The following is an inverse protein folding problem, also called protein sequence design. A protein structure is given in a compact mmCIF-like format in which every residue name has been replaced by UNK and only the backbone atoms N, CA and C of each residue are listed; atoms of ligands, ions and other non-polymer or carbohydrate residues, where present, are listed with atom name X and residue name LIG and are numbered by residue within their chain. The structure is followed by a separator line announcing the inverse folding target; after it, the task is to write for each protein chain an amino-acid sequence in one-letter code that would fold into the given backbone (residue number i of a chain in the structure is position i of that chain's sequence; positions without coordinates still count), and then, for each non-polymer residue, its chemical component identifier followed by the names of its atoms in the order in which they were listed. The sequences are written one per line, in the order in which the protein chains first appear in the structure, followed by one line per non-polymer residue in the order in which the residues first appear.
data_IF_574446400050
#
_entry.id   IF_574446400050
#
_cell.length_a   1.000
_cell.length_b   1.000
_cell.length_c   1.000
_cell.angle_alpha   90.00
_cell.angle_beta   90.00
_cell.angle_gamma   90.00
#
_symmetry.space_group_name_H-M   'P 1'
#
loop_
_entity.id
_entity.type
_entity.pdbx_description
1 polymer ?
#
# COMPACT_ATOMS: atom_id res chain seq x y z
N UNK A 1 6.34 -34.14 -2.08
CA UNK A 1 7.90 -33.71 -2.55
C UNK A 1 8.58 -34.04 -2.09
N UNK A 2 9.50 -34.79 -2.82
CA UNK A 2 11.01 -35.88 -2.11
C UNK A 2 11.85 -34.85 -1.24
N UNK A 3 12.27 -35.31 -0.42
CA UNK A 3 13.18 -34.69 0.35
C UNK A 3 14.02 -33.91 0.12
N UNK A 4 15.05 -34.72 -0.25
CA UNK A 4 16.24 -34.45 -1.24
C UNK A 4 16.24 -33.39 -2.39
N UNK A 5 14.84 -33.14 -2.89
CA UNK A 5 14.21 -31.87 -4.02
C UNK A 5 14.57 -30.45 -3.21
N UNK A 6 13.60 -30.75 -1.90
CA UNK A 6 13.55 -29.18 -1.05
C UNK A 6 14.75 -29.16 -0.39
N UNK A 7 15.45 -29.65 -0.03
CA UNK A 7 17.40 -29.80 0.64
C UNK A 7 18.14 -28.73 -0.76
N UNK A 8 17.65 -29.35 -1.82
CA UNK A 8 18.56 -28.84 -3.06
C UNK A 8 17.78 -27.92 -3.32
N UNK A 9 16.52 -27.32 -3.11
CA UNK A 9 16.05 -25.95 -3.48
C UNK A 9 16.69 -25.05 -2.16
N UNK A 10 16.28 -25.11 -1.24
CA UNK A 10 16.98 -24.50 0.41
C UNK A 10 18.25 -23.90 0.34
N UNK A 11 18.78 -24.95 -0.71
CA UNK A 11 20.22 -24.46 -0.53
C UNK A 11 20.65 -23.47 -1.67
N UNK A 12 19.79 -22.95 -2.68
CA UNK A 12 19.69 -22.50 -3.70
C UNK A 12 19.45 -20.73 -3.12
N UNK A 13 18.13 -21.05 -2.28
CA UNK A 13 17.97 -19.97 -1.39
C UNK A 13 18.95 -19.29 -0.54
N UNK A 14 19.64 -20.32 0.16
CA UNK A 14 20.51 -19.98 1.30
C UNK A 14 21.78 -19.47 1.07
N UNK A 15 22.48 -20.11 -0.29
CA UNK A 15 23.69 -19.60 -0.94
C UNK A 15 23.40 -18.11 -1.67
N UNK A 16 22.07 -17.52 -1.85
CA UNK A 16 21.83 -16.20 -2.33
C UNK A 16 22.44 -15.06 -1.30
N UNK A 17 22.97 -14.55 -1.67
CA UNK A 17 23.35 -13.11 -1.36
C UNK A 17 22.25 -12.71 -2.16
N UNK A 18 22.03 -11.53 -1.68
CA UNK A 18 21.81 -10.19 -2.71
C UNK A 18 22.96 -9.26 -3.21
N UNK A 19 22.88 -9.08 -4.10
CA UNK A 19 24.18 -8.00 -4.73
C UNK A 19 23.49 -6.62 -4.29
N UNK A 20 25.05 -6.30 -3.42
CA UNK A 20 24.52 -4.97 -2.77
C UNK A 20 23.95 -3.53 -4.06
N UNK A 21 23.48 -2.95 -3.86
CA UNK A 21 23.31 -2.35 -4.79
C UNK A 21 24.65 -1.52 -5.24
N UNK A 22 24.68 -1.72 -6.38
CA UNK A 22 26.47 -0.95 -7.07
C UNK A 22 26.48 -0.12 -6.78
N UNK A 23 27.00 0.59 -5.59
CA UNK A 23 28.27 1.63 -5.37
C UNK A 23 27.92 2.66 -6.60
N UNK A 24 26.95 3.67 -6.57
CA UNK A 24 27.53 4.91 -7.87
C UNK A 24 28.57 5.51 -7.03
N UNK A 25 29.64 5.43 -8.17
CA UNK A 25 30.97 5.54 -8.13
C UNK A 25 30.82 7.02 -7.30
N UNK A 26 32.26 6.80 -6.20
CA UNK A 26 31.90 8.15 -5.21
C UNK A 26 33.33 8.79 -5.78
N UNK A 27 32.23 10.06 -6.37
CA UNK A 27 32.81 11.32 -5.88
C UNK A 27 31.75 12.16 -6.47
N UNK A 28 31.54 13.05 -5.42
CA UNK A 28 30.78 14.21 -5.51
C UNK A 28 29.37 13.95 -5.45
N UNK A 29 28.59 14.78 -4.55
CA UNK A 29 28.15 15.92 -3.26
C UNK A 29 26.26 15.06 -3.47
N UNK A 30 26.20 15.29 -1.92
CA UNK A 30 24.92 15.47 -1.33
C UNK A 30 23.62 14.32 -2.23
N UNK A 31 23.47 12.99 -2.37
CA UNK A 31 22.11 12.45 -3.14
C UNK A 31 20.96 12.18 -1.64
N UNK A 32 20.34 13.86 -2.04
CA UNK A 32 18.60 13.41 -2.04
C UNK A 32 17.89 12.05 -2.51
N UNK A 33 18.01 11.08 -1.71
CA UNK A 33 17.02 9.67 -2.21
C UNK A 33 16.17 9.65 -2.32
N UNK A 34 15.38 10.96 -3.53
CA UNK A 34 14.15 11.33 -3.65
C UNK A 34 13.07 9.90 -3.92
N UNK A 35 13.09 8.87 -3.43
CA UNK A 35 12.42 8.13 -3.78
C UNK A 35 11.61 7.29 -2.48
N UNK A 36 10.13 7.49 -1.97
CA UNK A 36 9.77 6.37 -1.46
C UNK A 36 9.93 4.54 -2.46
N UNK A 37 10.49 3.68 -1.34
CA UNK A 37 10.80 2.58 -2.19
C UNK A 37 10.40 1.60 -1.22
N UNK A 38 9.65 0.30 -1.43
CA UNK A 38 9.30 -0.18 -0.96
C UNK A 38 10.06 -0.84 0.06
N UNK A 39 11.38 -1.40 0.03
CA UNK A 39 12.38 -2.29 0.25
C UNK A 39 13.32 -1.21 1.32
N UNK A 40 12.90 0.39 1.31
CA UNK A 40 14.08 1.14 2.07
C UNK A 40 13.57 1.44 2.91
N UNK A 41 12.44 1.59 3.83
CA UNK A 41 11.67 1.42 5.58
C UNK A 41 12.60 0.48 6.54
N UNK A 42 12.32 -0.55 6.05
CA UNK A 42 12.69 -2.08 6.37
C UNK A 42 14.50 -2.35 6.77
N UNK A 43 15.18 -1.67 5.62
CA UNK A 43 16.28 -1.06 5.32
C UNK A 43 16.89 -0.24 6.40
N UNK A 44 15.95 1.08 6.64
CA UNK A 44 15.84 2.34 7.51
C UNK A 44 15.90 1.61 9.00
N UNK A 45 15.28 0.78 9.60
CA UNK A 45 15.01 0.46 10.45
C UNK A 45 16.00 -0.23 11.01
N UNK A 46 16.72 -1.24 10.26
CA UNK A 46 18.04 -1.85 10.05
C UNK A 46 19.22 -1.12 10.54
N UNK A 47 19.24 0.00 9.59
CA UNK A 47 20.20 0.99 10.21
C UNK A 47 20.28 1.81 11.06
N UNK A 48 18.99 1.95 11.75
CA UNK A 48 18.85 2.63 12.87
C UNK A 48 19.16 1.40 14.15
N UNK A 49 18.82 0.13 14.24
CA UNK A 49 18.79 -0.92 15.09
C UNK A 49 20.38 -0.68 15.27
N UNK A 50 20.82 -1.26 14.29
CA UNK A 50 22.80 -1.54 14.30
C UNK A 50 23.50 -0.45 14.55
N UNK A 51 23.19 0.80 14.82
CA UNK A 51 23.58 1.87 15.40
C UNK A 51 23.65 1.59 17.10
N UNK A 52 22.11 1.31 17.53
CA UNK A 52 21.82 1.69 18.92
C UNK A 52 21.87 0.50 19.40
N UNK A 53 22.63 -1.08 19.00
CA UNK A 53 22.62 -2.62 19.18
C UNK A 53 23.84 -2.73 18.79
N UNK A 54 24.43 -3.73 19.35
CA UNK A 54 25.91 -4.27 19.01
C UNK A 54 25.94 -5.32 18.26
N UNK A 55 25.15 -6.41 18.41
CA UNK A 55 24.91 -7.34 17.73
C UNK A 55 24.42 -7.13 16.11
N UNK A 56 25.06 -6.39 15.40
CA UNK A 56 24.74 -6.30 14.08
C UNK A 56 24.42 -7.60 12.92
N UNK A 57 25.32 -8.52 13.02
CA UNK A 57 25.06 -9.46 12.08
C UNK A 57 23.96 -10.42 12.55
N UNK A 58 23.55 -10.45 13.95
CA UNK A 58 22.29 -10.99 13.76
C UNK A 58 20.98 -10.32 13.50
N UNK A 59 21.02 -8.98 13.36
CA UNK A 59 19.80 -7.98 12.92
C UNK A 59 19.73 -8.21 11.89
N UNK A 60 21.12 -8.01 11.04
CA UNK A 60 21.12 -8.88 9.25
C UNK A 60 20.81 -9.85 8.96
N UNK A 61 21.26 -10.81 9.75
CA UNK A 61 19.95 -12.17 9.70
C UNK A 61 18.64 -12.19 9.57
N UNK A 62 17.84 -11.80 10.42
CA UNK A 62 17.01 -11.49 10.41
C UNK A 62 16.02 -10.88 9.64
N UNK A 63 16.61 -9.63 9.27
CA UNK A 63 16.27 -8.97 8.21
C UNK A 63 16.47 -9.99 6.59
N UNK A 64 17.37 -10.41 6.11
CA UNK A 64 17.67 -11.23 5.32
C UNK A 64 16.53 -12.20 5.24
N UNK A 65 16.16 -13.14 6.32
CA UNK A 65 15.41 -14.33 6.74
C UNK A 65 14.03 -13.64 6.76
N UNK A 66 13.50 -12.18 6.48
CA UNK A 66 12.33 -11.38 6.70
C UNK A 66 12.13 -11.60 4.74
N UNK A 67 13.06 -10.95 4.05
CA UNK A 67 13.11 -10.78 2.57
C UNK A 67 12.82 -12.06 2.08
N UNK A 68 13.76 -13.25 2.67
CA UNK A 68 13.59 -14.58 1.63
C UNK A 68 12.22 -15.40 2.33
N UNK A 69 11.45 -15.10 3.14
CA UNK A 69 10.06 -15.74 3.78
C UNK A 69 8.98 -14.55 2.82
N UNK A 70 9.35 -13.30 2.01
CA UNK A 70 8.58 -12.63 1.44
C UNK A 70 8.30 -13.25 0.17
N UNK A 71 10.03 -13.37 -0.84
CA UNK A 71 9.83 -13.58 -1.60
C UNK A 71 9.63 -15.01 -2.13
N UNK A 72 9.30 -16.13 -1.25
CA UNK A 72 8.99 -17.52 -1.43
C UNK A 72 7.24 -17.04 -1.36
N UNK A 73 6.91 -16.48 -0.37
CA UNK A 73 5.50 -16.08 -0.26
C UNK A 73 4.78 -16.03 -1.57
N UNK A 74 5.77 -14.57 -2.23
CA UNK A 74 5.03 -14.19 -4.01
C UNK A 74 5.09 -15.08 -4.51
N UNK A 75 6.35 -16.20 -4.61
CA UNK A 75 6.24 -17.38 -5.36
C UNK A 75 5.08 -18.48 -5.18
N UNK A 76 4.26 -18.05 -4.45
CA UNK A 76 3.62 -19.09 -4.15
C UNK A 76 3.84 -20.60 -3.61
N UNK A 77 5.71 -20.39 -3.53
CA UNK A 77 6.22 -21.77 -2.71
C UNK A 77 5.54 -22.33 -1.13
N UNK A 78 4.40 -22.80 -1.03
CA UNK A 78 3.93 -23.07 0.51
C UNK A 78 5.01 -23.87 1.42
N UNK A 79 5.61 -24.69 0.76
CA UNK A 79 6.22 -25.95 1.75
C UNK A 79 7.81 -25.23 2.07
N UNK A 80 8.25 -24.34 1.05
CA UNK A 80 9.46 -23.42 1.28
C UNK A 80 9.23 -22.17 2.32
N UNK A 81 7.97 -21.16 2.25
CA UNK A 81 7.33 -20.79 2.90
C UNK A 81 7.23 -20.88 4.52
N UNK A 82 6.66 -22.54 4.86
CA UNK A 82 6.64 -22.86 6.10
C UNK A 82 8.14 -23.06 6.19
N UNK A 83 9.13 -23.65 5.69
CA UNK A 83 10.41 -23.63 6.43
C UNK A 83 10.45 -21.97 6.89
N UNK A 84 10.74 -21.08 6.22
CA UNK A 84 11.30 -20.03 6.89
C UNK A 84 9.96 -19.43 8.00
N UNK A 85 9.12 -19.45 7.90
CA UNK A 85 8.17 -19.16 9.36
C UNK A 85 8.76 -19.82 10.09
N UNK A 86 8.84 -21.01 10.05
CA UNK A 86 9.39 -21.92 11.71
C UNK A 86 10.79 -20.74 11.99
N UNK A 87 11.77 -20.82 10.89
CA UNK A 87 12.97 -19.77 10.94
C UNK A 87 12.45 -18.73 11.92
N UNK A 88 11.70 -17.87 11.36
CA UNK A 88 11.00 -16.95 12.09
C UNK A 88 11.06 -16.79 13.49
N UNK A 89 10.10 -18.13 13.80
CA UNK A 89 9.44 -18.55 15.10
C UNK A 89 10.95 -19.13 16.02
N UNK A 90 11.35 -19.84 15.30
CA UNK A 90 12.67 -19.93 16.19
C UNK A 90 13.53 -18.17 16.69
N UNK A 91 13.32 -17.61 15.71
CA UNK A 91 13.72 -16.00 16.32
C UNK A 91 13.03 -15.62 17.03
N UNK A 92 11.63 -15.78 17.28
CA UNK A 92 10.57 -14.95 17.90
C UNK A 92 11.17 -15.76 19.29
N UNK A 93 11.07 -16.51 19.62
CA UNK A 93 11.48 -16.93 21.06
C UNK A 93 12.35 -17.13 21.27
N UNK A 94 13.31 -16.41 21.08
CA UNK A 94 14.73 -15.86 21.29
C UNK A 94 14.71 -14.43 21.96
N UNK A 95 13.21 -13.48 21.40
CA UNK A 95 13.45 -12.39 21.89
C UNK A 95 12.88 -12.00 23.29
N UNK A 96 13.94 -11.11 24.13
CA UNK A 96 13.46 -10.55 25.55
C UNK A 96 12.53 -9.60 25.36
N UNK A 97 11.70 -9.29 25.94
CA UNK A 97 11.09 -7.86 26.09
C UNK A 97 11.90 -7.09 26.94
N UNK A 98 12.62 -6.81 27.42
CA UNK A 98 13.45 -6.58 28.67
C UNK A 98 14.23 -5.30 27.57
N UNK A 99 14.89 -6.36 26.73
CA UNK A 99 15.05 -5.78 25.28
C UNK A 99 14.54 -4.72 24.75
N UNK A 100 13.89 -3.94 25.09
CA UNK A 100 12.15 -3.24 24.39
C UNK A 100 12.37 -2.89 23.23
N UNK A 101 14.09 -2.13 22.85
CA UNK A 101 14.04 -1.67 21.30
C UNK A 101 14.36 -3.06 20.35
N UNK A 102 15.49 -3.76 20.74
CA UNK A 102 15.44 -5.12 20.20
C UNK A 102 14.22 -5.72 19.76
N UNK A 103 13.56 -6.04 20.54
CA UNK A 103 12.00 -6.43 20.45
C UNK A 103 11.59 -6.08 19.58
N UNK A 104 11.29 -4.73 19.69
CA UNK A 104 9.78 -4.27 19.26
C UNK A 104 10.21 -3.96 17.66
N UNK A 105 12.22 -3.88 17.41
CA UNK A 105 12.59 -3.71 15.88
C UNK A 105 12.31 -5.10 15.24
N UNK A 106 12.75 -5.95 15.55
CA UNK A 106 13.03 -7.21 15.04
C UNK A 106 11.49 -7.76 14.54
N UNK A 107 10.35 -7.43 16.05
CA UNK A 107 9.16 -8.10 15.48
C UNK A 107 8.54 -7.15 14.35
N UNK A 108 8.75 -5.91 14.23
CA UNK A 108 8.90 -4.88 13.17
C UNK A 108 9.21 -5.37 11.49
N UNK A 109 10.30 -6.04 11.62
CA UNK A 109 10.77 -6.41 10.21
C UNK A 109 10.22 -7.74 10.16
N UNK A 110 9.56 -8.88 11.17
CA UNK A 110 9.08 -9.75 10.73
C UNK A 110 7.49 -10.43 10.69
N UNK A 111 7.10 -9.22 11.53
CA UNK A 111 5.33 -9.45 11.37
C UNK A 111 4.64 -8.88 9.96
N UNK A 112 5.41 -8.02 9.38
CA UNK A 112 4.94 -7.99 7.98
C UNK A 112 4.50 -8.60 7.26
N UNK A 113 5.53 -9.71 7.36
CA UNK A 113 6.14 -10.84 6.06
C UNK A 113 5.46 -12.29 6.93
N UNK A 114 5.41 -12.37 7.88
CA UNK A 114 4.33 -13.42 8.97
C UNK A 114 3.18 -13.15 8.74
N UNK A 115 2.12 -11.91 8.13
CA UNK A 115 1.03 -11.22 8.17
C UNK A 115 0.72 -11.98 6.75
N UNK A 116 1.68 -11.54 5.72
CA UNK A 116 1.43 -11.55 4.15
C UNK A 116 1.60 -13.33 3.82
N UNK A 117 2.28 -14.15 4.68
CA UNK A 117 2.38 -15.38 4.44
C UNK A 117 0.30 -16.22 5.19
N UNK A 118 0.21 -15.70 6.38
CA UNK A 118 -0.93 -15.93 6.95
C UNK A 118 -2.10 -15.81 5.67
N UNK A 119 -2.27 -14.31 5.33
CA UNK A 119 -3.07 -13.76 4.61
C UNK A 119 -3.82 -14.03 3.11
N UNK A 120 -1.90 -14.57 3.02
CA UNK A 120 -1.64 -14.69 1.67
C UNK A 120 -1.94 -16.29 0.56
N UNK A 121 -1.35 -17.04 1.77
CA UNK A 121 -1.16 -18.69 1.43
C UNK A 121 -1.86 -19.01 2.11
N UNK A 122 -1.91 -19.16 3.41
CA UNK A 122 -3.09 -20.14 4.64
C UNK A 122 -4.34 -19.33 4.34
N UNK A 123 -4.89 -18.46 3.92
CA UNK A 123 -6.20 -17.97 4.18
C UNK A 123 -6.60 -17.52 5.49
N UNK A 124 -5.39 -17.47 6.80
CA UNK A 124 -5.43 -17.70 7.82
C UNK A 124 -6.07 -16.11 7.91
N UNK A 125 -7.13 -15.61 8.12
CA UNK A 125 -6.65 -13.96 8.26
C UNK A 125 -6.89 -13.02 9.73
N UNK A 126 -7.18 -14.26 10.79
CA UNK A 126 -7.38 -14.12 12.38
C UNK A 126 -5.73 -13.96 12.56
N UNK A 127 -4.88 -15.07 12.10
CA UNK A 127 -3.44 -14.93 12.53
C UNK A 127 -2.94 -13.55 11.92
N UNK A 128 -2.82 -13.59 10.35
CA UNK A 128 -2.60 -12.04 9.69
C UNK A 128 -3.10 -10.71 10.32
N UNK A 129 -4.40 -10.88 10.76
CA UNK A 129 -4.70 -9.78 11.93
C UNK A 129 -3.97 -9.73 13.55
N UNK A 130 -3.30 -10.36 13.79
CA UNK A 130 -2.97 -10.62 15.20
C UNK A 130 -1.38 -10.06 14.72
N UNK A 131 -0.66 -10.58 13.77
CA UNK A 131 0.65 -9.75 13.51
C UNK A 131 0.44 -8.61 12.70
N UNK A 132 -0.45 -8.08 12.15
CA UNK A 132 -0.84 -6.46 11.99
C UNK A 132 -1.22 -5.86 12.96
N UNK A 133 -1.63 -6.15 14.04
CA UNK A 133 -2.14 -5.01 14.81
C UNK A 133 -0.97 -4.64 16.04
N UNK A 134 -0.03 -6.11 16.35
CA UNK A 134 1.57 -5.90 16.44
C UNK A 134 2.48 -5.43 16.18
N UNK A 135 2.28 -4.97 14.85
CA UNK A 135 3.10 -4.45 14.48
C UNK A 135 2.72 -2.99 14.26
N UNK A 136 1.53 -2.44 14.23
CA UNK A 136 1.57 -1.09 14.80
C UNK A 136 1.95 -0.82 16.17
N UNK A 137 1.51 -1.51 17.22
CA UNK A 137 1.84 -1.61 18.46
C UNK A 137 3.54 -1.22 18.63
N UNK A 138 4.56 -2.08 17.74
CA UNK A 138 5.56 -1.87 17.78
C UNK A 138 5.87 -0.49 16.89
N UNK A 139 5.70 -0.32 15.64
CA UNK A 139 5.92 0.68 15.39
C UNK A 139 5.90 1.88 15.92
N UNK A 140 4.47 1.90 16.99
CA UNK A 140 4.36 3.49 17.98
C UNK A 140 5.79 3.23 19.13
N UNK A 141 6.00 2.44 19.36
CA UNK A 141 7.45 2.29 20.47
C UNK A 141 8.52 2.93 19.45
N UNK A 142 8.76 2.21 18.07
CA UNK A 142 10.04 2.89 17.72
C UNK A 142 9.64 4.16 17.58
N UNK A 143 8.86 4.62 17.04
CA UNK A 143 8.73 6.13 17.21
C UNK A 143 8.56 7.33 17.92
N UNK A 144 8.44 6.30 19.18
CA UNK A 144 8.84 7.35 20.40
C UNK A 144 10.14 6.96 20.97
N UNK A 145 10.55 6.11 20.55
CA UNK A 145 11.63 5.89 20.46
C UNK A 145 12.95 6.89 19.81
N UNK A 146 12.30 7.52 18.61
CA UNK A 146 12.61 8.11 17.71
C UNK A 146 13.30 7.64 17.00
N UNK A 147 12.67 6.78 16.27
CA UNK A 147 12.73 6.11 14.84
C UNK A 147 11.57 6.99 14.03
N UNK A 148 11.48 8.18 13.95
CA UNK A 148 10.41 9.10 13.09
C UNK A 148 10.19 8.63 11.35
N UNK A 149 10.96 7.84 10.49
CA UNK A 149 10.73 7.16 9.39
C UNK A 149 9.56 5.83 10.07
N UNK A 150 9.56 5.50 11.36
CA UNK A 150 8.62 4.68 11.25
C UNK A 150 7.11 5.64 11.01
N UNK A 151 6.69 6.53 10.96
CA UNK A 151 5.66 7.03 10.76
C UNK A 151 5.31 6.63 8.81
N UNK A 152 6.19 6.13 8.22
CA UNK A 152 6.02 5.74 6.54
C UNK A 152 5.60 4.16 7.14
N UNK A 153 6.21 3.06 8.04
CA UNK A 153 5.94 1.87 8.22
C UNK A 153 4.48 2.10 8.41
N UNK A 154 3.59 2.79 9.60
CA UNK A 154 2.79 2.86 10.36
C UNK A 154 1.60 3.00 8.89
N UNK A 155 1.69 4.04 8.11
CA UNK A 155 0.66 4.60 7.31
C UNK A 155 0.59 3.27 6.22
N UNK A 156 1.83 2.58 5.78
CA UNK A 156 1.71 1.94 4.81
C UNK A 156 1.12 0.20 5.51
N UNK A 157 1.26 0.30 6.71
CA UNK A 157 0.70 -1.13 7.85
C UNK A 157 -1.04 -0.65 7.55
N UNK A 158 -0.69 0.32 7.84
CA UNK A 158 -3.05 0.67 8.08
C UNK A 158 -3.47 0.58 6.42
N UNK A 159 -2.65 0.69 5.45
CA UNK A 159 -2.95 0.46 4.12
C UNK A 159 -2.86 -1.29 3.90
N UNK A 160 -2.29 -1.89 4.52
CA UNK A 160 -2.45 -3.26 4.62
C UNK A 160 -3.17 -4.08 5.36
N UNK A 161 -3.11 -3.55 6.89
CA UNK A 161 -4.34 -3.97 7.34
C UNK A 161 -6.05 -3.80 6.77
N UNK A 162 -6.10 -2.68 6.30
CA UNK A 162 -6.90 -2.49 5.63
C UNK A 162 -7.61 -3.72 4.25
N UNK A 163 -6.38 -3.97 3.62
CA UNK A 163 -6.20 -4.86 2.82
C UNK A 163 -6.69 -6.37 3.07
N UNK A 164 -6.31 -6.48 4.29
CA UNK A 164 -6.45 -8.15 5.15
C UNK A 164 -7.72 -8.48 5.26
N UNK A 165 -8.49 -6.93 5.71
CA UNK A 165 -9.72 -7.04 6.34
C UNK A 165 -10.75 -7.33 5.15
N UNK A 166 -10.21 -6.37 3.97
CA UNK A 166 -11.23 -6.40 2.58
C UNK A 166 -11.39 -7.81 2.26
N UNK A 167 -10.22 -8.40 2.52
CA UNK A 167 -10.65 -10.20 1.73
C UNK A 167 -10.75 -10.49 2.46
N UNK A 168 -10.75 -10.71 3.81
CA UNK A 168 -11.77 -11.52 4.65
C UNK A 168 -13.47 -11.41 4.86
N UNK A 169 -13.49 -10.10 4.19
CA UNK A 169 -15.18 -9.84 4.17
C UNK A 169 -15.85 -8.84 5.14
N UNK A 170 -14.85 -8.25 5.79
CA UNK A 170 -14.90 -7.40 6.72
C UNK A 170 -14.59 -6.24 6.51
N UNK A 171 -15.64 -5.48 5.63
CA UNK A 171 -15.46 -4.25 5.32
C UNK A 171 -15.63 -2.89 6.00
N UNK A 172 -16.64 -3.35 7.12
CA UNK A 172 -16.41 -2.07 8.02
C UNK A 172 -15.42 -1.89 8.83
N UNK A 173 -14.42 -3.00 9.08
CA UNK A 173 -12.98 -3.03 9.86
C UNK A 173 -12.10 -2.21 8.78
N UNK A 174 -11.92 -3.03 7.50
CA UNK A 174 -11.03 -2.51 6.47
C UNK A 174 -11.64 -0.73 6.15
N UNK A 175 -12.81 -0.21 6.11
CA UNK A 175 -12.86 1.34 5.83
C UNK A 175 -12.29 1.50 6.99
N UNK A 176 -12.98 1.53 8.30
CA UNK A 176 -12.03 2.30 9.07
C UNK A 176 -10.56 2.27 9.53
N UNK A 177 -9.76 1.38 9.29
CA UNK A 177 -8.57 1.22 9.05
C UNK A 177 -8.47 2.49 7.86
N UNK A 178 -8.87 2.12 6.74
CA UNK A 178 -8.51 3.54 5.44
C UNK A 178 -9.50 4.68 5.99
N UNK A 179 -10.32 4.51 6.52
CA UNK A 179 -10.59 6.16 6.82
C UNK A 179 -9.39 6.95 8.08
N UNK A 180 -9.06 5.96 8.75
CA UNK A 180 -7.88 7.14 9.54
C UNK A 180 -7.03 7.37 9.10
N UNK A 181 -6.40 6.32 7.69
CA UNK A 181 -5.44 6.74 7.47
C UNK A 181 -5.15 8.05 6.06
N UNK A 182 -6.38 8.04 5.53
CA UNK A 182 -6.97 9.08 4.90
C UNK A 182 -6.92 10.14 4.78
N UNK A 183 -8.10 10.43 6.28
CA UNK A 183 -8.47 11.32 7.20
C UNK A 183 -6.84 11.86 7.15
N UNK A 184 -6.21 11.35 7.79
CA UNK A 184 -4.27 11.86 8.36
C UNK A 184 -3.96 12.52 7.42
N UNK A 185 -3.64 11.50 6.09
CA UNK A 185 -3.10 11.97 4.92
C UNK A 185 -3.81 13.08 4.05
N UNK A 186 -5.16 13.48 4.25
CA UNK A 186 -5.55 14.39 3.43
C UNK A 186 -5.54 15.35 4.60
N UNK A 187 -5.74 15.43 5.84
CA UNK A 187 -5.98 16.66 6.40
C UNK A 187 -4.94 17.47 6.74
N UNK A 188 -5.11 18.79 6.92
CA UNK A 188 -4.14 19.39 7.73
C UNK A 188 -4.17 20.44 8.60
N UNK A 189 -4.79 19.42 9.61
CA UNK A 189 -5.29 19.86 10.80
C UNK A 189 -6.15 18.45 11.74
N UNK A 190 -5.67 18.53 12.74
CA UNK A 190 -5.72 17.77 14.00
C UNK A 190 -5.13 16.01 13.44
N UNK A 191 -4.12 15.51 13.90
CA UNK A 191 -3.31 14.22 13.65
C UNK A 191 -4.21 13.68 14.18
N UNK A 192 -4.82 12.40 14.47
CA UNK A 192 -4.82 11.11 14.76
C UNK A 192 -4.28 10.29 15.16
N UNK A 193 -2.98 10.52 15.17
CA UNK A 193 -1.84 10.05 15.21
C UNK A 193 -0.96 10.62 16.29
N UNK A 194 -0.48 10.16 17.16
CA UNK A 194 0.17 11.10 18.14
C UNK A 194 1.83 11.81 17.79
N UNK A 195 2.30 11.16 16.23
CA UNK A 195 3.45 12.20 16.08
C UNK A 195 2.89 12.74 14.33
N UNK A 196 2.95 14.10 14.42
CA UNK A 196 2.49 15.12 12.82
C UNK A 196 3.21 14.29 12.27
N UNK A 197 1.96 14.50 10.90
CA UNK A 197 3.14 13.70 9.56
C UNK A 197 4.03 14.66 8.55
N UNK A 198 3.54 16.56 8.80
CA UNK A 198 4.35 17.58 8.43
C UNK A 198 5.88 17.37 9.12
N UNK A 199 5.87 16.64 10.31
CA UNK A 199 7.24 16.62 10.63
C UNK A 199 8.37 15.45 10.13
N UNK A 200 7.33 14.61 9.01
CA UNK A 200 8.45 13.37 8.43
C UNK A 200 8.33 14.16 6.96
N UNK A 201 7.16 14.86 6.53
CA UNK A 201 6.93 14.73 4.86
C UNK A 201 7.72 15.91 4.43
N UNK A 202 8.45 15.49 3.35
CA UNK A 202 9.62 16.40 2.60
C UNK A 202 9.09 17.14 1.47
N UNK A 203 8.21 16.72 1.01
CA UNK A 203 7.55 17.64 0.09
C UNK A 203 6.17 17.39 -0.29
N UNK A 204 5.93 18.45 -1.09
CA UNK A 204 3.97 17.78 -1.93
C UNK A 204 4.22 16.34 -2.82
N UNK A 205 5.29 16.33 -3.53
CA UNK A 205 5.36 15.25 -4.51
C UNK A 205 5.61 13.95 -3.79
N UNK A 206 6.34 14.07 -2.64
CA UNK A 206 6.39 12.39 -1.80
C UNK A 206 4.93 12.59 -1.41
N UNK A 207 3.94 13.68 -0.58
CA UNK A 207 2.80 13.42 -0.15
C UNK A 207 1.71 13.00 -1.32
N UNK A 208 1.62 13.27 -2.43
CA UNK A 208 0.64 13.21 -3.48
C UNK A 208 1.52 11.57 -3.91
N UNK A 209 2.61 11.22 -3.96
CA UNK A 209 3.02 9.81 -3.90
C UNK A 209 2.50 8.42 -3.36
N UNK A 210 2.50 9.01 -1.98
CA UNK A 210 1.60 8.65 -1.20
C UNK A 210 0.38 8.71 -0.84
N UNK A 211 -0.86 9.42 -1.22
CA UNK A 211 -2.06 9.57 -1.67
C UNK A 211 -2.19 9.02 -2.99
N UNK A 212 -1.80 9.13 -4.33
CA UNK A 212 -1.67 7.47 -5.28
C UNK A 212 -1.81 6.46 -4.95
N UNK A 213 -0.65 6.15 -4.12
CA UNK A 213 -0.33 4.71 -3.81
C UNK A 213 -1.83 4.49 -2.59
N UNK A 214 -2.24 5.13 -1.91
CA UNK A 214 -3.84 4.79 -0.93
C UNK A 214 -4.97 4.79 -1.90
N UNK A 215 -4.98 5.74 -2.39
CA UNK A 215 -6.63 5.92 -3.51
C UNK A 215 -5.91 4.82 -5.01
N UNK A 216 -5.08 4.58 -5.21
CA UNK A 216 -4.87 3.05 -5.94
C UNK A 216 -5.41 1.74 -5.53
N UNK A 217 -4.48 1.62 -4.35
CA UNK A 217 -4.59 0.30 -3.50
C UNK A 217 -6.13 -0.02 -2.91
N UNK A 218 -6.62 1.43 -2.52
CA UNK A 218 -8.42 1.11 -2.24
C UNK A 218 -9.33 1.10 -3.16
N UNK A 219 -9.16 2.34 -4.10
CA UNK A 219 -10.41 2.31 -4.77
C UNK A 219 -10.09 0.85 -6.09
N UNK A 220 -9.37 0.95 -6.47
CA UNK A 220 -9.61 -0.68 -7.61
C UNK A 220 -9.05 -1.85 -7.08
N UNK A 221 -8.94 -1.66 -5.44
CA UNK A 221 -9.05 -2.95 -4.83
C UNK A 221 -10.78 -3.23 -5.05
N UNK A 222 -11.35 -2.41 -4.45
CA UNK A 222 -12.84 -2.26 -4.05
C UNK A 222 -13.89 -2.24 -5.46
N UNK A 223 -13.23 -1.68 -7.02
CA UNK A 223 -13.75 -2.12 -8.09
C UNK A 223 -13.18 -3.40 -8.88
N UNK A 224 -12.56 -3.73 -8.27
CA UNK A 224 -11.91 -5.60 -8.38
C UNK A 224 -13.24 -6.38 -8.05
N UNK A 225 -13.70 -6.20 -6.84
CA UNK A 225 -15.03 -6.91 -6.16
C UNK A 225 -16.06 -5.98 -5.61
N UNK A 226 -16.81 -5.54 -6.81
CA UNK A 226 -18.06 -4.94 -6.72
C UNK A 226 -19.52 -5.87 -5.62
N UNK A 227 -19.46 -5.49 -4.16
CA UNK A 227 -20.64 -6.00 -3.80
C UNK A 227 -21.98 -5.51 -4.50
N UNK A 228 -22.87 -7.09 -4.56
CA UNK A 228 -23.69 -6.51 -5.08
C UNK A 228 -25.01 -5.50 -5.08
N UNK A 229 -24.78 -4.96 -6.39
CA UNK A 229 -26.30 -3.45 -6.22
C UNK A 229 -25.57 -2.39 -7.72
N UNK A 230 -25.49 -1.06 -7.57
CA UNK A 230 -24.99 -0.65 -8.81
C UNK A 230 -23.46 -0.31 -9.06
N UNK A 231 -23.03 -0.77 -10.07
CA UNK A 231 -21.44 -1.15 -10.24
C UNK A 231 -20.86 0.50 -9.74
N UNK A 232 -21.35 1.40 -9.53
CA UNK A 232 -20.80 2.88 -9.23
C UNK A 232 -20.77 3.68 -7.49
N UNK A 233 -21.93 2.52 -7.49
CA UNK A 233 -22.69 3.10 -5.78
C UNK A 233 -21.87 2.27 -4.98
N UNK A 234 -20.49 2.66 -4.27
CA UNK A 234 -19.64 1.38 -3.72
C UNK A 234 -19.46 1.87 -2.08
N UNK A 235 -20.54 0.94 -1.30
CA UNK A 235 -20.62 1.26 0.28
C UNK A 235 -19.60 1.45 0.76
N UNK A 236 -18.26 0.58 0.51
CA UNK A 236 -17.22 0.43 0.76
C UNK A 236 -16.28 1.49 0.55
N UNK A 237 -16.14 2.51 -0.44
CA UNK A 237 -15.54 3.59 -1.01
C UNK A 237 -16.04 4.56 -0.32
N UNK A 238 -17.61 4.64 -0.23
CA UNK A 238 -18.59 5.91 0.59
C UNK A 238 -18.22 5.50 2.25
N UNK A 239 -18.01 4.72 2.62
CA UNK A 239 -17.68 4.12 4.24
C UNK A 239 -15.95 4.98 4.22
N UNK A 240 -14.80 5.07 3.38
CA UNK A 240 -13.97 5.05 3.96
C UNK A 240 -13.87 6.76 3.43
N UNK A 241 -14.57 7.33 1.88
CA UNK A 241 -13.89 8.76 1.99
C UNK A 241 -15.30 9.69 2.71
N UNK A 242 -16.75 9.45 2.78
CA UNK A 242 -17.73 10.15 2.78
C UNK A 242 -16.99 10.66 4.85
N UNK A 243 -18.05 11.76 4.38
CA UNK A 243 -18.12 12.46 5.62
C UNK A 243 -16.41 12.87 6.15
N UNK A 244 -15.60 13.16 5.33
CA UNK A 244 -14.48 13.65 6.19
C UNK A 244 -14.74 15.37 6.60
N UNK A 245 -14.56 15.37 7.81
CA UNK A 245 -14.88 17.07 7.96
C UNK A 245 -13.42 17.56 8.26
N UNK A 246 -12.71 17.56 7.04
CA UNK A 246 -11.39 17.57 6.79
C UNK A 246 -10.86 19.06 6.03
N UNK A 247 -10.15 19.92 7.02
CA UNK A 247 -9.17 21.04 5.95
C UNK A 247 -8.09 20.22 5.35
N UNK A 248 -8.49 20.53 3.68
CA UNK A 248 -7.38 19.62 2.83
C UNK A 248 -6.02 20.19 3.10
N UNK A 249 -4.66 19.28 3.28
CA UNK A 249 -3.27 19.38 3.11
C UNK A 249 -2.81 20.70 1.95
N UNK A 250 -2.73 21.48 2.19
CA UNK A 250 -2.12 22.64 0.91
C UNK A 250 -1.03 21.92 0.31
N UNK A 251 -0.36 21.51 0.58
CA UNK A 251 0.51 20.45 -0.45
C UNK A 251 -0.11 19.11 -1.50
N UNK A 252 -1.20 18.67 -1.26
CA UNK A 252 -2.10 18.13 -1.50
C UNK A 252 -2.73 18.95 -3.44
N UNK A 253 -2.07 17.85 -4.21
CA UNK A 253 -2.74 18.65 -5.66
C UNK A 253 -4.02 18.39 -5.92
N UNK A 254 -4.43 20.85 -6.10
CA UNK A 254 -5.82 20.81 -6.09
C UNK A 254 -6.78 19.28 -7.58
N UNK A 255 -5.91 19.14 -8.22
CA UNK A 255 -7.14 17.96 -9.41
C UNK A 255 -7.03 16.90 -9.03
N UNK A 256 -5.98 16.64 -7.75
CA UNK A 256 -6.37 15.18 -6.85
C UNK A 256 -7.52 15.89 -5.55
N UNK A 257 -7.81 16.79 -5.42
CA UNK A 257 -9.49 16.77 -4.43
C UNK A 257 -10.54 17.21 -5.01
N UNK A 258 -10.29 17.99 -6.28
CA UNK A 258 -11.65 17.76 -7.58
C UNK A 258 -11.74 16.46 -7.85
N UNK A 259 -10.60 16.08 -8.10
CA UNK A 259 -11.03 14.10 -8.73
C UNK A 259 -11.60 13.70 -7.22
N UNK A 260 -11.37 13.56 -6.21
CA UNK A 260 -11.85 13.04 -5.20
C UNK A 260 -13.86 13.10 -4.79
N UNK A 261 -13.66 14.56 -4.82
CA UNK A 261 -15.31 15.53 -4.85
C UNK A 261 -16.00 14.56 -5.92
N UNK A 262 -14.95 14.34 -7.11
CA UNK A 262 -16.43 13.81 -8.50
C UNK A 262 -16.34 12.44 -8.05
N UNK A 263 -15.28 11.62 -7.79
CA UNK A 263 -15.83 10.50 -7.46
C UNK A 263 -16.71 10.21 -6.17
N UNK A 264 -16.92 11.07 -5.23
CA UNK A 264 -17.34 10.56 -3.94
C UNK A 264 -19.42 10.85 -4.99
N UNK A 265 -19.81 11.92 -5.49
CA UNK A 265 -20.52 12.71 -5.67
C UNK A 265 -21.46 11.89 -6.72
N UNK A 266 -20.30 11.03 -7.50
CA UNK A 266 -21.03 9.64 -8.49
C UNK A 266 -21.19 8.16 -7.34
N UNK A 267 -20.31 8.29 -6.73
CA UNK A 267 -20.55 6.87 -5.38
C UNK A 267 -22.20 7.48 -4.62
N UNK A 268 -22.49 8.34 -4.76
CA UNK A 268 -23.20 9.09 -3.61
C UNK A 268 -24.84 8.51 -4.47
N UNK A 269 -24.73 8.27 -5.86
CA UNK A 269 -25.93 8.72 -7.11
C UNK A 269 -26.34 9.73 -7.60
N UNK A 270 -25.24 11.03 -7.53
CA UNK A 270 -25.20 11.91 -8.00
C UNK A 270 -24.84 12.39 -9.13
N UNK A 271 -24.91 10.82 -10.11
CA UNK A 271 -24.13 10.94 -11.29
C UNK A 271 -23.80 11.84 -12.76
N UNK A 272 -24.67 12.70 -12.90
CA UNK A 272 -24.89 13.61 -13.79
C UNK A 272 -24.19 14.73 -13.25
N UNK A 273 -24.48 15.35 -11.85
CA UNK A 273 -23.74 16.30 -11.17
C UNK A 273 -22.04 16.18 -11.39
N UNK A 274 -21.71 14.53 -10.92
CA UNK A 274 -20.01 14.26 -10.75
C UNK A 274 -19.81 14.07 -12.30
N UNK A 275 -20.62 13.31 -13.09
CA UNK A 275 -19.87 13.92 -14.72
C UNK A 275 -20.00 15.29 -15.29
N UNK A 276 -21.07 16.01 -14.39
CA UNK A 276 -21.01 17.83 -15.33
C UNK A 276 -19.25 18.30 -14.40
N UNK A 277 -18.74 17.86 -13.42
CA UNK A 277 -17.92 18.28 -12.97
C UNK A 277 -16.52 17.59 -13.65
N UNK A 278 -16.54 16.80 -14.12
CA UNK A 278 -15.71 16.18 -14.29
C UNK A 278 -15.19 16.22 -15.98
N UNK A 279 -16.56 17.52 -16.89
CA UNK A 279 -16.01 17.80 -17.97
C UNK A 279 -15.11 19.21 -18.14
N UNK A 280 -15.72 19.72 -16.63
CA UNK A 280 -15.02 21.59 -16.12
C UNK A 280 -13.68 21.20 -15.48
N UNK A 281 -13.42 19.92 -15.12
CA UNK A 281 -12.03 19.92 -13.99
C UNK A 281 -11.09 18.93 -14.95
N UNK A 282 -9.62 18.78 -14.81
CA UNK A 282 -9.02 18.34 -15.32
C UNK A 282 -8.26 17.06 -14.74
N UNK A 283 -9.86 16.29 -14.87
CA UNK A 283 -9.52 14.67 -14.30
C UNK A 283 -8.84 14.15 -14.77
N UNK A 284 -7.87 13.58 -15.86
CA UNK A 284 -7.38 12.98 -16.54
C UNK A 284 -5.75 13.68 -16.62
N UNK A 285 -5.85 14.46 -15.95
CA UNK A 285 -4.26 14.61 -15.83
C UNK A 285 -3.00 13.67 -15.10
N UNK A 286 -2.40 13.46 -15.24
CA UNK A 286 -0.87 12.34 -14.87
C UNK A 286 -1.12 12.49 -13.42
N UNK A 287 -1.32 13.85 -12.69
CA UNK A 287 -1.07 14.01 -11.30
C UNK A 287 -2.37 13.31 -10.86
N UNK A 288 -3.33 13.31 -11.32
CA UNK A 288 -4.40 12.52 -10.43
C UNK A 288 -4.50 10.88 -10.55
N UNK A 289 -4.47 10.27 -9.00
CA UNK A 289 -4.99 8.91 -8.99
C UNK A 289 -5.09 8.00 -9.83
N UNK A 290 -3.88 6.88 -10.29
CA UNK A 290 -5.13 6.55 -11.89
C UNK A 290 -6.29 5.79 -11.42
N UNK A 291 -6.45 5.43 -10.23
CA UNK A 291 -7.56 4.72 -10.23
C UNK A 291 -9.04 5.43 -10.10
N UNK A 292 -8.95 6.84 -9.81
CA UNK A 292 -9.49 7.66 -9.59
C UNK A 292 -10.11 8.22 -11.24
N UNK A 293 -8.96 8.38 -12.28
CA UNK A 293 -9.14 8.56 -13.56
C UNK A 293 -10.13 7.29 -14.00
N UNK A 294 -9.40 6.13 -13.72
CA UNK A 294 -10.44 4.54 -13.84
C UNK A 294 -11.56 4.75 -13.81
N UNK A 295 -11.98 4.86 -12.40
CA UNK A 295 -13.18 5.49 -12.23
C UNK A 295 -13.85 6.09 -13.13
N UNK A 296 -14.00 7.69 -12.43
CA UNK A 296 -14.66 8.43 -13.74
C UNK A 296 -14.49 7.91 -15.24
N UNK A 297 -13.36 7.60 -16.05
CA UNK A 297 -13.91 7.21 -16.97
C UNK A 297 -14.49 5.28 -17.19
N UNK A 298 -14.95 4.73 -16.41
CA UNK A 298 -16.03 3.70 -16.21
C UNK A 298 -17.50 4.53 -16.87
N UNK A 299 -17.18 5.54 -15.65
CA UNK A 299 -18.74 6.31 -15.02
C UNK A 299 -18.84 7.00 -16.89
N UNK A 300 -17.96 7.33 -17.12
CA UNK A 300 -18.48 8.53 -18.76
C UNK A 300 -18.90 7.28 -19.16
N UNK A 301 -17.66 6.11 -19.14
CA UNK A 301 -18.72 5.27 -20.78
C UNK A 301 -19.81 4.66 -20.47
N UNK A 302 -20.54 4.50 -19.20
CA UNK A 302 -21.61 3.71 -19.01
C UNK A 302 -22.69 4.75 -19.74
N UNK A 303 -22.78 6.35 -19.57
CA UNK A 303 -23.44 6.94 -19.85
C UNK A 303 -23.71 7.33 -21.30
N UNK A 304 -25.12 7.54 -21.24
CA UNK A 304 -25.96 7.54 -22.48
C UNK A 304 -25.11 8.30 -23.90
N UNK A 305 -24.29 9.34 -23.19
CA UNK A 305 -23.94 10.35 -24.16
C UNK A 305 -22.05 9.90 -24.19
N UNK A 306 -21.42 8.60 -23.71
CA UNK A 306 -20.34 8.58 -23.35
C UNK A 306 -18.86 9.22 -24.63
N UNK A 307 -19.38 9.16 -25.55
CA UNK A 307 -18.90 9.10 -26.80
C UNK A 307 -18.28 11.17 -27.01
N UNK A 308 -19.38 12.20 -26.66
CA UNK A 308 -19.12 13.14 -26.60
C UNK A 308 -18.66 13.61 -25.57
N UNK A 309 -18.54 13.35 -24.31
CA UNK A 309 -17.77 13.68 -22.98
C UNK A 309 -16.63 13.04 -23.22
N UNK A 310 -15.78 12.50 -23.94
CA UNK A 310 -14.77 11.74 -24.03
C UNK A 310 -13.65 12.98 -25.03
N UNK A 311 -12.36 12.90 -24.01
CA UNK A 311 -11.49 13.73 -24.41
C UNK A 311 -11.11 12.86 -25.83
N UNK A 312 -10.52 13.59 -27.33
CA UNK A 312 -10.30 12.93 -28.24
C UNK A 312 -9.30 12.30 -28.03
N UNK A 313 -8.63 12.00 -27.66
CA UNK A 313 -6.79 11.51 -27.48
C UNK A 313 -7.68 9.82 -26.66
N UNK A 314 -8.64 9.76 -25.69
CA UNK A 314 -9.42 9.03 -24.97
C UNK A 314 -10.32 8.18 -25.90
N UNK A 315 -11.04 8.94 -27.24
CA UNK A 315 -11.77 8.18 -27.88
C UNK A 315 -11.20 6.96 -28.81
N UNK A 316 -9.93 7.73 -29.24
CA UNK A 316 -9.10 6.86 -29.97
C UNK A 316 -8.67 5.51 -29.93
N UNK A 317 -8.37 5.22 -28.39
CA UNK A 317 -7.72 3.94 -28.19
C UNK A 317 -7.98 4.08 -25.65
N UNK A 318 -9.01 3.63 -26.07
CA UNK A 318 -9.17 3.43 -24.35
C UNK A 318 -8.53 2.01 -23.56
N UNK A 319 -7.69 1.01 -24.25
CA UNK A 319 -7.08 0.12 -24.01
C UNK A 319 -5.29 0.53 -23.53
N UNK A 320 -5.12 1.68 -24.87
CA UNK A 320 -4.16 2.11 -24.62
C UNK A 320 -4.08 3.54 -23.38
N UNK A 321 -4.67 3.85 -23.03
CA UNK A 321 -4.95 4.75 -21.86
C UNK A 321 -4.72 3.96 -20.49
N UNK A 322 -5.63 2.81 -20.73
CA UNK A 322 -5.45 1.92 -19.48
C UNK A 322 -3.99 1.14 -19.35
N UNK A 323 -3.27 0.62 -20.17
CA UNK A 323 -2.07 0.36 -20.27
C UNK A 323 -0.98 1.27 -20.11
N UNK A 324 -1.35 2.39 -20.52
CA UNK A 324 0.34 3.52 -21.11
C UNK A 324 -0.28 4.58 -19.80
N UNK A 325 -1.00 5.04 -19.31
CA UNK A 325 -1.50 6.20 -18.99
C UNK A 325 -1.45 6.16 -17.43
N UNK A 326 -2.38 4.90 -17.58
CA UNK A 326 -3.16 4.63 -15.68
C UNK A 326 -2.32 3.40 -15.49
N UNK A 327 -1.03 2.39 -15.91
CA UNK A 327 -0.29 1.81 -15.88
C UNK A 327 -0.70 0.42 -15.50
N UNK A 328 -1.88 0.18 -16.07
CA UNK A 328 -2.53 -1.28 -15.81
C UNK A 328 -1.89 -2.42 -16.63
N UNK A 329 -1.92 -3.63 -16.01
CA UNK A 329 -1.41 -4.66 -16.45
C UNK A 329 -2.79 -5.03 -17.43
N UNK A 330 -2.63 -6.07 -18.32
CA UNK A 330 -3.85 -6.94 -19.05
C UNK A 330 -4.26 -7.63 -18.11
N UNK A 331 -3.26 -8.26 -17.21
CA UNK A 331 -4.46 -8.97 -16.09
C UNK A 331 -5.14 -8.40 -14.77
N UNK A 332 -4.47 -6.83 -14.87
CA UNK A 332 -5.52 -5.72 -14.28
C UNK A 332 -6.92 -5.73 -14.72
N UNK A 333 -6.38 -5.11 -16.04
CA UNK A 333 -7.57 -4.96 -16.85
C UNK A 333 -8.88 -5.60 -16.71
N UNK A 334 -8.74 -7.31 -16.80
CA UNK A 334 -9.71 -7.82 -16.95
C UNK A 334 -10.08 -8.10 -15.60
N UNK A 335 -9.42 -8.28 -14.59
CA UNK A 335 -10.44 -7.99 -13.02
C UNK A 335 -11.03 -6.95 -13.20
N UNK A 336 -10.38 -5.54 -13.21
CA UNK A 336 -11.45 -4.47 -12.75
C UNK A 336 -12.37 -4.30 -14.11
N UNK A 337 -12.81 -5.48 -15.30
CA UNK A 337 -13.64 -5.14 -16.40
C UNK A 337 -12.61 -4.18 -17.31
N UNK A 338 -12.73 -4.82 -18.68
CA UNK A 338 -12.50 -4.27 -20.36
C UNK A 338 -13.15 -3.22 -20.40
N UNK A 339 -12.52 -2.36 -20.68
CA UNK A 339 -13.59 -0.64 -21.14
C UNK A 339 -14.06 -0.90 -22.43
N UNK A 340 -13.06 -1.42 -22.95
CA UNK A 340 -13.74 -1.14 -24.56
C UNK A 340 -14.40 -2.34 -25.18
N UNK A 341 -15.11 -2.81 -23.92
CA UNK A 341 -16.17 -4.17 -24.07
C UNK A 341 -17.71 -3.23 -23.56
N UNK A 342 -17.22 -1.72 -23.33
CA UNK A 342 -18.49 -0.72 -22.96
C UNK A 342 -18.51 0.18 -24.41
N UNK A 343 -17.73 0.41 -25.31
CA UNK A 343 -18.05 1.22 -26.29
C UNK A 343 -18.57 0.03 -27.42
#
# INVERSE_FOLDING_TARGET
MNASIIADYLKQFEDYAPEPPKEADSSAASSNSNKFDNGHIFYALLEYIIRELPEREKHTYCYSLSQKLLRVCQSKERNVATYFVNKVEEQYALLNEEQALEYHALRSIFNPVMAYYHYYLQHDYERAEGYMLGLLENIDYLIGHGFLDGMYMKIEQYLNTARVYFNAGQYDKSARYARVVMQYLLSSGKETFEFPFSEVLRSANQLNSILALFFNGLIFKALAKPESGAFFRNDFLLAVFREMDISFNEMMEPATRDALAILLRISEGEEEEGLEMALDTQIFNEKVPASMRYFVLTALLHHNNAGDLLPEPLKNNIRLYQEKELGLTASQINVLRPLNAIV
#
